data_IF_879672942326
#
_entry.id   IF_879672942326
#
_cell.length_a   1.000
_cell.length_b   1.000
_cell.length_c   1.000
_cell.angle_alpha   90.00
_cell.angle_beta   90.00
_cell.angle_gamma   90.00
#
_symmetry.space_group_name_H-M   'P 1'
#
loop_
_entity.id
_entity.type
_entity.pdbx_description
1 polymer ?
#
# COMPACT_ATOMS: atom_id res chain seq x y z
N UNK A 1 -1.46 -6.72 -13.54
CA UNK A 1 -0.69 -6.95 -14.56
C UNK A 1 0.26 -7.43 -14.08
N UNK A 2 1.34 -8.37 -14.60
CA UNK A 2 2.82 -8.58 -13.68
C UNK A 2 4.09 -8.11 -14.43
N UNK A 3 4.80 -7.79 -13.74
CA UNK A 3 6.08 -7.00 -13.89
C UNK A 3 7.11 -8.08 -13.90
N UNK A 4 8.28 -7.48 -15.35
CA UNK A 4 9.48 -8.54 -15.65
C UNK A 4 10.47 -7.34 -14.47
N UNK A 5 11.35 -8.67 -14.37
CA UNK A 5 12.59 -8.19 -13.29
C UNK A 5 13.12 -6.83 -13.89
N UNK A 6 13.18 -6.28 -14.86
CA UNK A 6 14.02 -4.72 -14.88
C UNK A 6 12.78 -3.64 -14.67
N UNK A 7 11.24 -3.97 -14.84
CA UNK A 7 10.20 -3.63 -14.33
C UNK A 7 9.73 -3.48 -12.61
N UNK A 8 10.26 -4.41 -12.29
CA UNK A 8 10.37 -4.82 -11.02
C UNK A 8 11.48 -3.42 -10.06
N UNK A 9 12.64 -3.76 -10.56
CA UNK A 9 13.70 -3.14 -10.14
C UNK A 9 13.80 -1.95 -10.13
N UNK A 10 13.20 -1.33 -11.14
CA UNK A 10 12.45 0.41 -11.19
C UNK A 10 12.19 0.70 -9.81
N UNK A 11 10.25 -0.42 -9.69
CA UNK A 11 9.70 -0.22 -8.71
C UNK A 11 10.43 0.27 -7.91
N UNK A 12 11.48 -0.92 -6.99
CA UNK A 12 11.93 -0.83 -5.77
C UNK A 12 12.93 -0.11 -6.13
N UNK A 13 13.67 0.70 -7.06
CA UNK A 13 15.09 1.71 -6.92
C UNK A 13 15.86 0.83 -6.37
N UNK A 14 16.08 -0.30 -7.06
CA UNK A 14 17.14 -1.92 -6.65
C UNK A 14 17.54 -2.11 -8.19
N UNK A 15 18.72 -2.82 -8.19
CA UNK A 15 19.20 -3.61 -8.99
C UNK A 15 18.54 -4.51 -9.36
N UNK A 16 18.76 -4.81 -10.92
CA UNK A 16 18.04 -5.99 -11.86
C UNK A 16 18.88 -7.40 -11.02
N UNK A 17 20.39 -7.31 -10.46
CA UNK A 17 21.01 -8.25 -9.77
C UNK A 17 20.68 -8.81 -8.63
N UNK A 18 19.63 -7.69 -7.74
CA UNK A 18 19.80 -7.63 -6.44
C UNK A 18 18.21 -8.28 -6.66
N UNK A 19 17.58 -8.05 -7.35
CA UNK A 19 16.17 -8.49 -8.05
C UNK A 19 16.09 -10.21 -8.01
N UNK A 20 17.48 -10.70 -8.79
CA UNK A 20 17.17 -12.27 -9.30
C UNK A 20 18.02 -12.90 -7.84
N UNK A 21 19.05 -12.28 -6.93
CA UNK A 21 19.50 -12.18 -6.05
C UNK A 21 18.30 -13.18 -4.72
N UNK A 22 17.45 -12.14 -4.71
CA UNK A 22 15.85 -12.12 -4.25
C UNK A 22 15.02 -13.13 -4.33
N UNK A 23 14.86 -13.43 -5.73
CA UNK A 23 14.47 -14.70 -6.41
C UNK A 23 15.11 -16.11 -6.38
N UNK A 24 16.08 -15.91 -6.32
CA UNK A 24 16.92 -17.52 -5.87
C UNK A 24 17.37 -17.89 -4.35
N UNK A 25 16.60 -16.62 -3.85
CA UNK A 25 17.21 -16.76 -2.18
C UNK A 25 15.41 -17.61 -1.89
N UNK A 26 14.17 -17.35 -2.47
CA UNK A 26 13.33 -17.37 -2.10
C UNK A 26 12.38 -16.54 -1.82
N UNK A 27 13.21 -15.37 -0.96
CA UNK A 27 12.30 -14.37 -0.38
C UNK A 27 11.17 -13.08 -1.19
N UNK A 28 11.35 -12.96 -2.30
CA UNK A 28 10.73 -12.36 -3.32
C UNK A 28 9.47 -12.74 -3.66
N UNK A 29 8.33 -12.62 -3.47
CA UNK A 29 7.14 -13.10 -4.52
C UNK A 29 7.10 -13.21 -5.74
N UNK A 30 6.99 -13.92 -6.17
CA UNK A 30 6.75 -14.44 -7.89
C UNK A 30 6.56 -15.59 -8.78
N UNK A 31 6.44 -15.67 -9.70
CA UNK A 31 5.72 -16.82 -10.46
C UNK A 31 6.79 -16.87 -11.61
N UNK A 32 7.24 -18.15 -11.61
CA UNK A 32 8.28 -18.75 -12.83
C UNK A 32 7.15 -18.71 -14.24
N UNK A 33 7.49 -18.03 -15.03
CA UNK A 33 7.16 -18.44 -16.83
C UNK A 33 8.27 -18.19 -17.34
N UNK A 34 8.26 -19.72 -18.26
CA UNK A 34 9.30 -19.82 -19.20
C UNK A 34 10.49 -19.63 -18.94
N UNK A 35 10.75 -20.28 -17.68
CA UNK A 35 12.37 -19.71 -16.72
C UNK A 35 12.78 -18.36 -16.32
N UNK A 36 11.56 -17.01 -16.47
CA UNK A 36 11.46 -15.77 -16.50
C UNK A 36 10.81 -15.71 -15.11
N UNK A 37 11.12 -15.04 -14.07
CA UNK A 37 10.20 -14.66 -12.76
C UNK A 37 9.57 -13.20 -13.07
N UNK A 38 8.35 -13.68 -13.24
CA UNK A 38 7.36 -12.84 -12.99
C UNK A 38 6.79 -11.83 -11.62
N UNK A 39 6.15 -10.73 -11.64
CA UNK A 39 6.12 -10.19 -10.44
C UNK A 39 5.11 -9.93 -10.40
N UNK A 40 3.67 -9.68 -9.16
CA UNK A 40 1.94 -8.90 -8.85
C UNK A 40 2.84 -8.18 -8.17
N UNK A 41 2.37 -6.50 -8.96
CA UNK A 41 2.59 -5.44 -8.70
C UNK A 41 1.87 -5.17 -6.98
N UNK A 42 1.16 -6.00 -6.54
CA UNK A 42 0.27 -5.72 -5.12
C UNK A 42 1.33 -6.06 -4.48
N UNK A 43 1.54 -7.78 -4.53
CA UNK A 43 2.11 -8.54 -4.06
C UNK A 43 3.74 -8.08 -4.02
N UNK A 44 4.32 -7.06 -4.97
CA UNK A 44 5.20 -6.92 -4.94
C UNK A 44 5.57 -5.60 -3.68
N UNK A 45 4.32 -4.32 -4.14
CA UNK A 45 4.28 -3.84 -2.78
C UNK A 45 4.13 -4.02 -1.18
N UNK A 46 3.12 -5.01 -0.84
CA UNK A 46 3.22 -4.97 0.18
C UNK A 46 4.42 -6.29 0.32
N UNK A 47 5.10 -6.28 -0.34
CA UNK A 47 5.96 -7.26 -0.01
C UNK A 47 7.68 -6.51 0.37
N UNK A 48 7.83 -5.26 -0.13
CA UNK A 48 8.38 -4.27 -0.36
C UNK A 48 8.30 -3.24 1.57
N UNK A 49 7.06 -3.17 1.47
CA UNK A 49 6.27 -2.29 2.61
C UNK A 49 6.72 -3.56 4.04
N UNK A 50 6.75 -4.71 4.12
CA UNK A 50 7.37 -5.18 4.90
C UNK A 50 8.47 -5.65 5.11
N UNK A 51 9.82 -5.16 3.85
CA UNK A 51 10.91 -5.22 3.88
C UNK A 51 11.50 -4.04 4.17
N UNK A 52 10.54 -2.91 4.15
CA UNK A 52 11.07 -1.24 4.23
C UNK A 52 11.82 -1.09 3.69
N UNK A 53 11.20 -1.31 1.71
CA UNK A 53 11.89 -0.95 0.92
C UNK A 53 11.63 0.16 -0.03
N UNK A 54 12.12 1.62 -0.59
CA UNK A 54 11.64 2.50 -1.01
C UNK A 54 10.90 2.19 -2.22
N UNK A 55 9.78 2.66 -2.55
CA UNK A 55 8.92 2.68 -3.87
C UNK A 55 8.94 3.45 -4.81
N UNK A 56 9.39 3.92 -5.93
CA UNK A 56 8.90 4.94 -7.04
C UNK A 56 7.74 4.85 -7.08
N UNK A 57 7.49 6.08 -6.74
CA UNK A 57 5.89 6.28 -7.07
C UNK A 57 5.96 7.02 -8.31
N UNK A 58 6.81 7.26 -9.41
CA UNK A 58 6.76 7.72 -10.58
C UNK A 58 6.08 6.52 -11.64
N UNK A 59 5.86 5.38 -11.50
CA UNK A 59 5.48 4.56 -12.24
C UNK A 59 3.83 4.67 -11.96
N UNK A 60 3.55 4.80 -11.19
CA UNK A 60 2.06 5.02 -10.96
C UNK A 60 1.59 6.75 -11.35
N UNK A 61 2.19 7.25 -11.37
CA UNK A 61 1.71 8.77 -11.51
C UNK A 61 2.30 9.43 -13.51
N UNK A 62 3.04 8.53 -13.75
CA UNK A 62 3.16 8.82 -15.79
C UNK A 62 1.64 7.60 -16.43
N UNK A 63 0.54 8.65 -16.71
CA UNK A 63 -0.68 7.80 -16.95
C UNK A 63 -1.61 8.87 -17.32
N UNK A 64 -1.52 9.55 -18.68
CA UNK A 64 -2.38 10.80 -19.12
C UNK A 64 -3.57 9.96 -19.35
N UNK A 65 -4.35 9.61 -18.30
CA UNK A 65 -6.28 9.38 -18.47
C UNK A 65 -6.82 9.63 -17.12
N UNK A 66 -7.16 11.11 -17.35
CA UNK A 66 -8.25 11.53 -16.42
C UNK A 66 -8.75 10.88 -15.09
N UNK A 67 -8.01 9.75 -14.17
CA UNK A 67 -8.32 9.78 -13.15
C UNK A 67 -7.65 10.73 -11.99
N UNK A 68 -8.48 11.35 -10.63
CA UNK A 68 -8.01 12.45 -9.74
C UNK A 68 -6.93 11.36 -8.90
N UNK A 69 -6.07 12.19 -9.15
CA UNK A 69 -4.70 11.59 -8.04
C UNK A 69 -4.91 11.61 -6.74
N UNK A 70 -5.56 10.58 -6.22
CA UNK A 70 -5.40 9.97 -4.75
C UNK A 70 -4.46 10.49 -3.82
N UNK A 71 -4.48 10.81 -2.92
CA UNK A 71 -3.69 11.59 -2.09
C UNK A 71 -3.86 10.73 -1.21
N UNK A 72 -2.74 9.66 -0.15
CA UNK A 72 -3.18 9.09 1.26
C UNK A 72 -4.04 10.29 2.42
N UNK A 73 -3.80 11.24 2.38
CA UNK A 73 -3.84 12.37 3.09
C UNK A 73 -5.80 12.46 2.89
N UNK A 74 -5.69 12.46 1.72
CA UNK A 74 -7.38 13.08 1.47
C UNK A 74 -7.95 11.65 1.79
N UNK A 75 -7.58 10.63 0.87
CA UNK A 75 -8.68 9.42 1.33
C UNK A 75 -8.36 8.86 2.86
N UNK A 76 -7.77 9.30 4.14
CA UNK A 76 -7.19 9.31 5.35
C UNK A 76 -8.58 9.99 5.79
N UNK A 77 -8.26 11.19 5.55
CA UNK A 77 -9.66 12.10 5.97
C UNK A 77 -10.90 11.46 5.47
N UNK A 78 -10.88 11.17 4.25
CA UNK A 78 -13.01 10.63 4.15
C UNK A 78 -13.07 9.35 4.74
N UNK A 79 -11.93 8.56 5.17
CA UNK A 79 -12.36 7.37 5.54
C UNK A 79 -11.90 7.15 6.88
N UNK A 80 -11.29 7.99 7.67
CA UNK A 80 -11.48 8.11 9.24
C UNK A 80 -10.54 7.44 10.25
N UNK A 81 -10.11 7.77 10.84
CA UNK A 81 -9.27 6.87 12.08
C UNK A 81 -10.07 6.46 13.50
N UNK A 82 -10.24 5.03 13.30
CA UNK A 82 -11.15 4.69 14.36
C UNK A 82 -10.20 3.94 15.74
N UNK A 83 -10.38 4.12 16.93
CA UNK A 83 -9.49 3.77 17.77
C UNK A 83 -10.79 2.05 18.75
N UNK A 84 -10.15 1.47 19.60
CA UNK A 84 -10.61 0.36 20.24
C UNK A 84 -11.67 -0.37 19.61
N UNK A 85 -11.30 -0.83 18.09
CA UNK A 85 -12.15 -1.38 17.29
C UNK A 85 -11.86 -2.94 17.44
N UNK A 86 -13.10 -3.75 18.19
CA UNK A 86 -13.15 -4.91 18.20
C UNK A 86 -13.14 -6.03 17.61
N UNK A 87 -12.84 -7.15 18.34
CA UNK A 87 -12.57 -8.40 17.25
C UNK A 87 -11.70 -9.01 18.43
N UNK A 88 -11.40 -10.73 18.71
CA UNK A 88 -10.60 -11.28 18.65
C UNK A 88 -9.54 -12.62 17.90
N UNK A 89 -10.53 -12.20 16.89
CA UNK A 89 -10.13 -13.20 15.34
C UNK A 89 -9.92 -12.23 14.34
N UNK A 90 -9.24 -12.65 13.15
CA UNK A 90 -9.63 -12.00 11.94
C UNK A 90 -10.69 -11.55 11.36
N UNK A 91 -11.73 -12.61 11.24
CA UNK A 91 -12.71 -12.57 11.03
C UNK A 91 -14.11 -11.12 11.75
N UNK A 92 -13.80 -11.01 13.04
CA UNK A 92 -14.34 -10.28 13.97
C UNK A 92 -14.03 -8.88 13.75
N UNK A 93 -12.48 -8.40 13.85
CA UNK A 93 -12.12 -7.40 13.25
C UNK A 93 -12.28 -6.74 11.72
N UNK A 94 -12.45 -7.53 10.85
CA UNK A 94 -12.55 -7.54 9.44
C UNK A 94 -13.94 -6.64 9.65
N UNK A 95 -15.24 -7.83 10.17
CA UNK A 95 -16.29 -7.35 10.46
C UNK A 95 -16.49 -6.00 10.96
N UNK A 96 -15.98 -5.69 12.06
CA UNK A 96 -15.94 -4.61 12.61
C UNK A 96 -15.66 -3.38 11.81
N UNK A 97 -14.29 -3.70 11.34
CA UNK A 97 -13.65 -2.69 10.33
C UNK A 97 -14.76 -2.25 9.33
N UNK A 98 -15.35 -3.44 8.44
CA UNK A 98 -16.41 -3.22 7.61
C UNK A 98 -17.61 -2.00 7.75
N UNK A 99 -18.09 -2.44 9.11
CA UNK A 99 -19.53 -1.99 9.43
C UNK A 99 -18.70 0.04 10.05
N UNK A 100 -17.80 0.42 10.07
CA UNK A 100 -17.10 1.61 10.39
C UNK A 100 -16.93 2.55 8.66
N UNK A 101 -16.58 1.31 7.19
CA UNK A 101 -16.67 2.17 6.41
C UNK A 101 -17.32 2.74 6.42
N UNK A 102 -17.20 4.32 5.62
CA UNK A 102 -17.92 5.48 5.31
C UNK A 102 -18.78 4.32 3.19
N UNK A 103 -19.25 3.89 3.90
CA UNK A 103 -20.13 3.29 1.95
C UNK A 103 -21.52 3.70 2.50
N UNK A 104 -21.88 3.66 0.79
CA UNK A 104 -23.40 4.68 1.20
C UNK A 104 -24.12 3.07 1.49
N UNK A 105 -25.68 3.40 1.04
CA UNK A 105 -26.53 2.39 1.95
C UNK A 105 -26.61 1.00 1.10
N UNK A 106 -26.45 1.52 -0.50
CA UNK A 106 -26.58 0.42 -1.18
C UNK A 106 -25.61 -0.11 -1.34
N UNK A 107 -24.56 0.05 -0.80
CA UNK A 107 -22.91 -1.12 -0.82
C UNK A 107 -23.10 -2.02 -0.52
N UNK A 108 -22.83 -3.32 -0.97
CA UNK A 108 -22.59 -4.48 -0.73
C UNK A 108 -21.58 -4.83 0.73
N UNK A 109 -21.90 -4.10 1.76
CA UNK A 109 -21.21 -4.65 2.97
C UNK A 109 -20.65 -5.84 3.24
N UNK A 110 -21.56 -6.82 3.05
CA UNK A 110 -21.69 -8.34 3.30
C UNK A 110 -20.66 -8.97 2.04
N UNK A 111 -20.79 -8.55 0.73
CA UNK A 111 -19.54 -8.99 -0.13
C UNK A 111 -18.36 -8.57 0.58
N UNK A 112 -18.38 -7.19 0.44
CA UNK A 112 -17.02 -6.82 0.56
C UNK A 112 -16.71 -7.28 1.90
N UNK A 113 -16.78 -7.48 2.56
CA UNK A 113 -16.34 -8.19 3.93
C UNK A 113 -16.25 -10.06 3.52
N UNK A 114 -16.90 -10.76 3.14
CA UNK A 114 -16.77 -11.89 1.91
C UNK A 114 -15.27 -12.28 1.38
N UNK A 115 -15.27 -10.50 0.59
CA UNK A 115 -14.10 -10.75 -0.36
C UNK A 115 -12.35 -10.69 0.52
N UNK A 116 -13.32 -9.41 1.27
CA UNK A 116 -11.46 -9.09 2.41
C UNK A 116 -11.32 -11.05 3.12
N UNK A 117 -12.56 -11.73 3.66
CA UNK A 117 -12.32 -12.81 4.27
C UNK A 117 -11.37 -13.78 3.26
N UNK A 118 -12.07 -14.26 1.81
CA UNK A 118 -11.49 -14.81 1.36
C UNK A 118 -10.07 -14.72 0.80
N UNK A 119 -9.79 -13.34 0.82
CA UNK A 119 -8.22 -12.65 0.75
C UNK A 119 -7.27 -13.18 1.52
N UNK A 120 -7.95 -13.21 3.04
CA UNK A 120 -6.75 -13.18 4.15
C UNK A 120 -7.13 -14.67 3.84
N UNK A 121 -7.71 -16.01 3.63
CA UNK A 121 -7.48 -17.53 3.06
C UNK A 121 -6.18 -17.76 2.28
N UNK A 122 -6.17 -16.83 1.52
CA UNK A 122 -5.33 -16.81 0.16
C UNK A 122 -3.99 -16.95 0.89
N UNK A 123 -3.92 -15.66 1.86
CA UNK A 123 -2.29 -15.30 2.45
C UNK A 123 -2.53 -14.24 3.59
N UNK A 124 -1.54 -13.95 4.14
CA UNK A 124 -1.62 -12.60 5.27
C UNK A 124 -1.57 -10.99 4.69
N UNK A 125 -2.46 -10.66 5.18
CA UNK A 125 -2.58 -9.05 5.11
C UNK A 125 -1.48 -8.10 6.03
N UNK A 126 -0.67 -9.20 7.03
CA UNK A 126 -0.08 -9.20 7.92
C UNK A 126 1.35 -8.03 7.15
N UNK A 127 1.93 -6.89 7.36
CA UNK A 127 2.89 -6.89 6.61
C UNK A 127 4.44 -6.64 7.57
N UNK A 128 4.01 -7.00 8.93
CA UNK A 128 4.93 -6.84 9.98
C UNK A 128 4.95 -5.97 11.09
N UNK A 129 5.73 -5.57 12.11
CA UNK A 129 5.61 -4.42 12.94
C UNK A 129 3.77 -4.01 13.82
N UNK A 130 3.00 -5.21 13.60
CA UNK A 130 1.76 -5.16 14.32
C UNK A 130 0.69 -4.62 13.27
N UNK A 131 1.21 -4.20 12.07
CA UNK A 131 0.13 -3.79 11.06
C UNK A 131 0.16 -4.83 9.85
N UNK A 132 -1.43 -4.66 9.25
CA UNK A 132 -1.88 -5.55 8.41
C UNK A 132 -2.71 -4.41 7.78
N UNK A 133 -2.62 -4.78 6.33
CA UNK A 133 -3.46 -4.17 5.34
C UNK A 133 -4.10 -5.05 4.52
N UNK A 134 -5.24 -5.29 4.87
CA UNK A 134 -5.96 -5.99 4.22
C UNK A 134 -6.62 -5.30 2.90
N UNK A 135 -6.36 -6.03 1.72
CA UNK A 135 -6.53 -5.49 0.42
C UNK A 135 -7.70 -6.59 -0.01
N UNK A 136 -8.19 -5.40 -1.32
CA UNK A 136 -9.14 -5.95 -2.12
C UNK A 136 -8.81 -6.02 -3.82
N UNK A 137 -7.80 -7.44 -3.97
CA UNK A 137 -7.22 -7.09 -5.54
C UNK A 137 -7.92 -7.13 -6.62
N UNK A 138 -9.05 -6.83 -6.70
CA UNK A 138 -10.14 -7.34 -7.74
C UNK A 138 -10.82 -5.90 -7.49
N UNK A 139 -11.07 -5.11 -8.60
CA UNK A 139 -11.80 -3.53 -8.24
C UNK A 139 -13.39 -3.90 -7.67
N UNK A 140 -13.63 -3.86 -6.64
CA UNK A 140 -14.70 -3.96 -5.86
C UNK A 140 -14.77 -2.48 -6.46
N UNK A 141 -15.84 -2.05 -7.92
CA UNK A 141 -15.98 -1.21 -8.32
C UNK A 141 -17.43 -0.33 -7.31
N UNK A 142 -17.40 0.35 -5.97
CA UNK A 142 -18.10 0.90 -5.50
C UNK A 142 -18.55 1.92 -6.26
N UNK A 143 -19.64 2.15 -6.88
CA UNK A 143 -19.87 3.67 -7.83
C UNK A 143 -20.06 4.95 -6.83
N UNK A 144 -19.44 5.63 -7.14
CA UNK A 144 -19.24 6.89 -6.99
C UNK A 144 -18.38 7.08 -5.37
N UNK A 145 -17.28 5.97 -5.50
CA UNK A 145 -16.22 6.16 -3.83
C UNK A 145 -14.57 6.91 -4.82
N UNK A 146 -14.46 7.97 -4.26
CA UNK A 146 -13.66 8.98 -4.67
C UNK A 146 -12.37 7.84 -4.09
N UNK A 147 -12.43 6.81 -3.57
CA UNK A 147 -11.31 6.17 -2.90
C UNK A 147 -11.47 6.24 -1.07
N UNK A 148 -10.86 5.43 -0.54
CA UNK A 148 -11.32 5.52 0.63
C UNK A 148 -10.11 4.54 1.77
N UNK A 149 -9.56 5.44 3.03
CA UNK A 149 -8.66 4.58 3.47
C UNK A 149 -8.92 4.94 4.87
N UNK A 150 -9.41 3.99 5.57
CA UNK A 150 -9.08 3.26 6.98
C UNK A 150 -8.29 3.53 7.72
N UNK A 151 -8.07 4.17 8.47
CA UNK A 151 -7.01 3.72 9.33
C UNK A 151 -7.69 2.60 10.98
N UNK A 152 -7.44 1.82 11.55
CA UNK A 152 -8.01 1.36 12.45
C UNK A 152 -7.22 0.72 13.62
N UNK A 153 -7.12 1.10 14.77
CA UNK A 153 -6.51 0.57 16.10
C UNK A 153 -7.64 -0.47 16.73
N UNK A 154 -6.98 -1.42 16.74
CA UNK A 154 -7.59 -2.95 17.56
C UNK A 154 -7.77 -2.64 19.00
N UNK A 155 -8.68 -2.74 19.88
CA UNK A 155 -8.83 -2.99 20.87
C UNK A 155 -7.86 -3.91 21.41
N UNK A 156 -7.31 -5.14 21.08
CA UNK A 156 -6.87 -6.25 21.25
C UNK A 156 -6.10 -6.70 20.42
N UNK A 157 -4.42 -6.98 20.11
CA UNK A 157 -3.34 -7.69 19.09
C UNK A 157 -4.39 -9.07 18.53
N UNK A 158 -4.42 -9.29 17.45
CA UNK A 158 -5.29 -10.28 17.18
C UNK A 158 -4.12 -11.13 16.04
N UNK A 159 -4.21 -12.26 16.27
CA UNK A 159 -3.02 -12.92 14.94
C UNK A 159 -3.44 -12.83 13.45
N UNK A 160 -2.58 -12.64 12.53
CA UNK A 160 -2.80 -12.22 11.19
C UNK A 160 -1.99 -12.58 9.98
N UNK A 161 -0.94 -13.87 10.82
CA UNK A 161 0.28 -14.58 10.28
C UNK A 161 1.06 -13.63 9.63
N UNK A 162 0.94 -12.22 10.73
CA UNK A 162 2.39 -11.16 9.72
C UNK A 162 3.37 -12.24 9.51
N UNK A 163 4.23 -11.41 8.79
CA UNK A 163 5.59 -12.33 8.17
C UNK A 163 6.50 -12.35 9.29
N UNK A 164 6.91 -11.17 10.26
CA UNK A 164 7.40 -11.23 11.37
C UNK A 164 6.52 -12.10 12.97
N UNK A 165 5.41 -12.93 12.60
CA UNK A 165 4.76 -13.66 13.78
C UNK A 165 4.14 -12.74 14.64
N UNK A 166 4.28 -11.52 14.62
CA UNK A 166 3.59 -10.51 15.56
C UNK A 166 2.29 -10.25 15.33
N UNK A 167 1.54 -10.57 16.16
CA UNK A 167 -0.14 -9.99 16.48
C UNK A 167 -0.23 -8.84 15.74
N UNK A 168 -1.34 -8.41 15.41
CA UNK A 168 -1.59 -6.85 14.38
C UNK A 168 -2.42 -6.66 15.16
N UNK A 169 -2.50 -4.47 15.50
CA UNK A 169 -2.87 -3.96 16.64
C UNK A 169 -3.52 -3.03 15.73
N UNK A 170 -2.50 -3.21 14.64
CA UNK A 170 -3.02 -1.32 13.39
C UNK A 170 -3.68 -1.90 12.25
N UNK A 171 -4.86 -1.73 11.22
CA UNK A 171 -4.92 -2.45 10.24
C UNK A 171 -5.65 -0.86 9.24
N UNK A 172 -5.16 -0.88 8.47
CA UNK A 172 -5.19 0.25 7.03
C UNK A 172 -6.09 -0.74 6.14
N UNK A 173 -7.35 -0.45 5.92
CA UNK A 173 -8.11 -0.45 4.73
C UNK A 173 -8.13 0.09 3.81
N UNK A 174 -7.65 -0.01 2.64
CA UNK A 174 -7.70 0.69 1.69
C UNK A 174 -9.27 0.13 0.04
N UNK A 175 -9.75 1.30 -0.20
CA UNK A 175 -10.70 0.94 -1.29
C UNK A 175 -10.48 1.81 -2.12
N UNK A 176 -10.70 1.57 -3.91
CA UNK A 176 -10.69 2.34 -4.70
C UNK A 176 -11.25 2.15 -5.90
N UNK A 177 -12.33 2.84 -6.66
CA UNK A 177 -12.95 2.79 -7.46
C UNK A 177 -12.09 1.50 -8.99
N UNK A 178 -10.64 2.07 -8.92
CA UNK A 178 -9.83 0.60 -10.01
C UNK A 178 -8.30 0.31 -8.93
N UNK A 179 -8.24 -0.46 -10.05
CA UNK A 179 -6.91 -1.39 -9.97
C UNK A 179 -5.65 -0.59 -9.68
N UNK A 180 -5.14 0.65 -10.69
CA UNK A 180 -4.52 1.39 -10.85
C UNK A 180 -4.33 2.42 -9.42
N UNK A 181 -5.65 2.82 -9.05
CA UNK A 181 -5.79 3.80 -7.86
C UNK A 181 -5.71 3.34 -6.42
N UNK A 182 -5.97 1.97 -6.72
CA UNK A 182 -5.45 1.08 -5.48
C UNK A 182 -4.10 0.91 -5.37
N UNK A 183 -3.42 0.62 -6.24
CA UNK A 183 -1.90 0.66 -6.36
C UNK A 183 -0.91 1.50 -5.94
N UNK A 184 -2.18 2.50 -6.46
CA UNK A 184 -1.11 4.46 -6.10
C UNK A 184 -1.11 4.38 -4.33
N UNK A 185 -2.36 4.12 -4.16
CA UNK A 185 -2.41 4.23 -2.51
C UNK A 185 -1.99 3.71 -1.59
N UNK A 186 -1.71 2.03 -2.15
CA UNK A 186 -0.69 1.15 -1.70
C UNK A 186 0.94 1.65 -1.96
N UNK A 187 0.81 2.31 -2.77
CA UNK A 187 2.12 2.48 -3.05
C UNK A 187 2.76 4.13 -1.72
N UNK A 188 1.81 5.16 -1.98
CA UNK A 188 1.69 6.00 -0.70
C UNK A 188 1.68 5.61 0.55
N UNK A 189 0.63 4.93 0.73
CA UNK A 189 0.62 4.34 2.63
C UNK A 189 2.37 3.64 2.49
N UNK A 190 2.81 2.48 1.83
CA UNK A 190 3.93 2.07 1.75
C UNK A 190 5.34 3.58 2.29
N UNK A 191 5.17 4.36 1.31
CA UNK A 191 6.36 5.27 0.97
C UNK A 191 5.87 6.41 2.81
N UNK A 192 4.72 6.41 3.30
CA UNK A 192 4.61 7.10 4.43
C UNK A 192 4.90 5.96 5.52
N UNK A 193 4.67 4.83 5.70
CA UNK A 193 4.98 4.16 6.55
C UNK A 193 6.55 3.96 6.55
N UNK A 194 7.56 4.48 5.45
CA UNK A 194 8.88 4.48 5.37
C UNK A 194 9.28 5.92 6.27
N UNK A 195 8.02 7.15 6.16
CA UNK A 195 8.35 8.45 7.09
C UNK A 195 8.55 8.07 8.66
N UNK A 196 9.77 8.69 9.40
CA UNK A 196 9.52 8.58 11.24
C UNK A 196 8.40 9.11 11.58
N UNK A 197 8.20 10.65 10.98
CA UNK A 197 7.14 11.06 11.69
C UNK A 197 5.63 10.41 11.70
N UNK A 198 5.13 10.42 10.20
CA UNK A 198 3.57 9.34 9.74
C UNK A 198 4.19 7.80 10.94
N UNK A 199 5.33 7.45 11.13
CA UNK A 199 4.84 5.88 11.55
C UNK A 199 5.04 5.87 12.95
N UNK A 200 5.79 6.67 13.18
CA UNK A 200 5.76 7.73 15.34
C UNK A 200 4.27 8.01 15.23
N UNK A 201 3.57 8.49 14.61
CA UNK A 201 2.10 8.69 14.57
C UNK A 201 1.17 7.26 14.95
N UNK A 202 1.62 6.76 14.00
CA UNK A 202 0.76 5.28 13.81
C UNK A 202 1.01 5.00 15.56
N UNK A 203 2.24 4.36 15.53
CA UNK A 203 2.67 3.25 16.58
C UNK A 203 1.79 4.21 18.03
N UNK A 204 2.46 5.16 18.09
CA UNK A 204 1.47 6.00 19.19
C UNK A 204 -0.28 6.21 19.31
N UNK A 205 -1.03 5.89 18.35
CA UNK A 205 -2.13 5.87 18.40
C UNK A 205 -3.12 7.26 17.94
N UNK A 206 -1.85 8.05 17.62
CA UNK A 206 -2.83 9.35 17.47
C UNK A 206 -4.02 9.60 17.24
N UNK A 207 -4.67 11.19 17.66
CA UNK A 207 -5.45 11.25 16.83
C UNK A 207 -5.94 11.85 15.07
N UNK A 208 -6.81 11.45 14.85
CA UNK A 208 -7.22 11.75 13.03
C UNK A 208 -6.47 12.62 12.77
N UNK A 209 -6.67 14.06 13.21
CA UNK A 209 -5.85 15.20 12.51
C UNK A 209 -4.25 15.59 12.66
N UNK A 210 -3.92 14.36 13.24
CA UNK A 210 -2.54 14.50 13.48
C UNK A 210 -2.54 12.79 12.44
N UNK A 211 -2.75 12.08 12.35
CA UNK A 211 -2.44 11.68 10.90
C UNK A 211 -2.58 11.28 9.85
N UNK A 212 -4.06 12.45 9.72
CA UNK A 212 -4.13 13.61 7.99
C UNK A 212 -2.83 14.23 8.13
N UNK A 213 -3.01 14.58 8.94
CA UNK A 213 -1.58 16.22 8.92
C UNK A 213 0.20 15.58 8.37
N UNK A 214 0.55 14.41 9.21
CA UNK A 214 1.56 13.85 8.93
C UNK A 214 1.47 13.20 7.55
N UNK A 215 0.19 12.73 7.36
CA UNK A 215 0.62 11.58 5.79
C UNK A 215 0.49 12.67 5.12
N UNK A 216 0.04 13.91 4.97
CA UNK A 216 0.29 15.32 4.23
C UNK A 216 1.53 15.33 3.87
N UNK A 217 2.10 15.55 5.25
CA UNK A 217 3.79 16.05 5.15
C UNK A 217 4.73 15.04 4.65
N UNK A 218 4.85 13.67 4.48
CA UNK A 218 5.07 12.74 3.73
C UNK A 218 4.98 12.58 2.87
N UNK A 219 3.74 12.81 2.29
CA UNK A 219 3.95 12.86 0.86
C UNK A 219 4.47 14.03 0.37
N UNK A 220 4.13 15.33 1.09
CA UNK A 220 4.84 16.67 0.70
C UNK A 220 6.65 16.30 0.50
N UNK A 221 7.21 15.55 1.64
CA UNK A 221 8.43 15.57 1.70
C UNK A 221 9.10 14.58 0.49
N UNK A 222 8.12 13.88 -0.06
CA UNK A 222 8.39 12.37 -1.11
C UNK A 222 7.98 13.45 -2.32
N UNK A 223 7.19 14.30 -2.55
CA UNK A 223 7.64 15.00 -3.86
C UNK A 223 8.53 15.89 -3.95
N UNK A 224 8.98 16.44 -3.04
CA UNK A 224 10.27 17.42 -3.26
C UNK A 224 11.64 16.41 -2.89
N UNK A 225 11.42 15.47 -2.69
CA UNK A 225 12.84 14.31 -3.52
C UNK A 225 12.74 14.44 -4.58
N UNK A 226 11.77 13.97 -5.22
CA UNK A 226 11.60 13.40 -6.80
C UNK A 226 12.02 14.44 -7.43
N UNK A 227 11.37 16.00 -7.21
CA UNK A 227 11.59 17.11 -8.30
C UNK A 227 13.57 17.34 -7.76
N UNK A 228 14.03 16.83 -6.88
CA UNK A 228 15.12 17.25 -6.57
C UNK A 228 16.46 16.64 -7.69
N UNK A 229 15.80 14.84 -7.38
CA UNK A 229 16.16 13.68 -8.17
C UNK A 229 16.53 14.11 -9.78
N UNK A 230 14.99 14.46 -10.09
CA UNK A 230 14.77 14.34 -11.28
C UNK A 230 15.50 15.69 -12.75
N UNK A 231 16.13 16.87 -11.35
CA UNK A 231 17.13 18.10 -11.68
C UNK A 231 18.43 17.84 -11.50
N UNK A 232 19.11 16.63 -11.17
CA UNK A 232 20.20 16.09 -11.67
C UNK A 232 20.92 15.62 -12.97
N UNK A 233 19.68 15.41 -13.57
CA UNK A 233 20.29 14.57 -14.84
C UNK A 233 21.07 15.39 -16.05
N UNK A 234 22.65 15.22 -15.95
CA UNK A 234 23.55 15.71 -16.73
C UNK A 234 22.99 15.64 -18.32
N UNK A 235 22.72 16.89 -18.96
CA UNK A 235 22.55 17.08 -20.17
C UNK A 235 23.81 16.08 -20.57
N UNK A 236 24.38 15.38 -21.19
CA UNK A 236 25.54 14.83 -22.32
C UNK A 236 24.99 15.90 -23.53
N UNK A 237 25.54 17.02 -23.48
CA UNK A 237 26.06 17.55 -24.75
C UNK A 237 26.76 16.60 -25.78
N UNK A 238 26.16 16.54 -26.90
CA UNK A 238 26.98 15.92 -27.90
C UNK A 238 27.49 16.98 -28.59
N UNK A 239 28.97 16.71 -28.00
CA UNK A 239 29.90 17.82 -28.59
C UNK A 239 30.71 16.42 -29.41
N UNK A 240 29.94 16.77 -31.38
CA UNK A 240 30.59 16.32 -32.10
C UNK A 240 32.10 17.03 -32.29
N UNK A 241 33.20 16.75 -32.84
CA UNK A 241 34.30 16.78 -33.36
C UNK A 241 35.09 16.11 -34.08
N UNK A 242 34.93 17.05 -35.61
CA UNK A 242 35.36 16.74 -37.00
C UNK A 242 36.27 15.53 -36.55
#
# INVERSE_FOLDING_TARGET
>A
MKLNVRQAARLLSVSESEMYRWVESGEIPCVMVKNQPLFGRAELLEWATAKRLSVSLELFENGDEGGARLRLADVLERGGVYHDVPGNDRASVLRAIVERLPLGEDDDRDLLLQILLARESTGSSGIGEGIAIPDVRSPLVFPGTAGVATLSYLASPVPFDAIDGKPVHTVFTLLSPTIRGHLQLLARLSAALLDDGFRAAVQRRAARDEIVAEARRAEAALAHKHEAQGRVAPSRSESDGE
#
